data_IF_831298224757
#
_entry.id   IF_831298224757
#
_cell.length_a   1.000
_cell.length_b   1.000
_cell.length_c   1.000
_cell.angle_alpha   90.00
_cell.angle_beta   90.00
_cell.angle_gamma   90.00
#
_symmetry.space_group_name_H-M   'P 1'
#
loop_
_entity.id
_entity.type
_entity.pdbx_description
1 polymer ?
#
# COMPACT_ATOMS: atom_id res chain seq x y z
N UNK A 1 -14.11 -36.24 24.84
CA UNK A 1 -13.31 -36.14 23.72
C UNK A 1 -12.72 -34.92 24.17
N UNK A 2 -10.93 -34.89 23.97
CA UNK A 2 -9.92 -33.86 24.33
C UNK A 2 -10.01 -32.62 23.90
N UNK A 3 -10.13 -31.96 24.53
CA UNK A 3 -9.59 -30.49 24.43
C UNK A 3 -9.52 -29.92 22.90
N UNK A 4 -10.08 -29.08 22.11
CA UNK A 4 -9.52 -28.57 20.60
C UNK A 4 -8.15 -27.31 21.62
N UNK A 5 -7.17 -27.13 21.61
CA UNK A 5 -5.91 -26.30 21.74
C UNK A 5 -6.89 -24.68 21.36
N UNK A 6 -6.72 -23.73 22.69
CA UNK A 6 -6.80 -21.86 22.30
C UNK A 6 -5.72 -21.73 21.70
N UNK A 7 -6.42 -21.28 20.33
CA UNK A 7 -5.51 -21.33 19.30
C UNK A 7 -5.07 -20.09 18.90
N UNK A 8 -6.23 -19.23 19.58
CA UNK A 8 -6.48 -17.64 19.22
C UNK A 8 -5.26 -16.25 20.14
N UNK A 9 -4.44 -16.76 19.66
CA UNK A 9 -3.72 -15.84 21.15
C UNK A 9 -3.34 -14.69 20.37
N UNK A 10 -4.47 -13.62 20.78
CA UNK A 10 -4.62 -12.54 20.46
C UNK A 10 -2.83 -11.55 20.84
N UNK A 11 -2.17 -11.11 20.18
CA UNK A 11 -1.06 -10.12 20.60
C UNK A 11 -1.93 -9.07 20.62
N UNK A 12 -1.37 -8.36 21.81
CA UNK A 12 -1.64 -6.81 22.02
C UNK A 12 -0.38 -5.83 21.40
N UNK A 13 -0.50 -5.49 20.76
CA UNK A 13 0.82 -4.44 19.92
C UNK A 13 0.36 -3.01 21.31
N UNK A 14 1.23 -2.84 22.26
CA UNK A 14 1.77 -1.42 22.16
C UNK A 14 2.31 -0.76 20.91
N UNK A 15 1.59 0.32 20.89
CA UNK A 15 1.70 1.58 19.95
C UNK A 15 2.65 2.45 20.40
N UNK A 16 3.89 2.11 20.84
CA UNK A 16 4.64 3.58 20.46
C UNK A 16 6.32 3.14 19.41
N UNK A 17 6.52 4.62 19.11
CA UNK A 17 7.68 4.48 18.35
C UNK A 17 7.81 6.35 18.50
N UNK A 18 8.87 6.77 18.33
CA UNK A 18 9.69 7.91 17.83
C UNK A 18 9.64 8.06 16.83
N UNK A 19 9.26 9.09 16.53
CA UNK A 19 9.70 10.49 15.08
C UNK A 19 10.55 11.06 14.90
N UNK A 20 11.31 10.90 14.32
CA UNK A 20 12.71 11.56 13.67
C UNK A 20 12.13 12.33 12.39
N UNK A 21 11.67 13.74 12.15
CA UNK A 21 12.49 14.78 13.32
C UNK A 21 12.24 16.08 12.10
N UNK A 22 12.91 16.20 11.03
CA UNK A 22 13.45 17.27 10.62
C UNK A 22 11.46 17.73 9.65
N UNK A 23 10.90 17.12 8.90
CA UNK A 23 9.74 17.28 7.89
C UNK A 23 8.52 17.94 8.97
N UNK A 24 8.33 16.96 9.84
CA UNK A 24 7.54 17.61 10.71
C UNK A 24 7.47 18.52 11.79
N UNK A 25 9.23 18.90 12.28
CA UNK A 25 9.23 20.27 12.89
C UNK A 25 9.11 21.11 12.05
N UNK A 26 9.50 21.37 11.05
CA UNK A 26 9.38 22.79 9.69
C UNK A 26 7.84 22.69 9.77
N UNK A 27 6.81 21.81 9.44
CA UNK A 27 5.21 21.75 9.86
C UNK A 27 5.02 22.12 10.96
N UNK A 28 5.45 21.84 12.18
CA UNK A 28 5.14 22.01 12.81
C UNK A 28 5.50 23.49 13.36
N UNK A 29 6.30 24.29 13.20
CA UNK A 29 7.02 25.53 13.11
C UNK A 29 5.94 26.66 12.54
N UNK A 30 5.32 26.29 11.76
CA UNK A 30 4.57 27.13 10.66
C UNK A 30 2.86 26.72 10.51
N UNK A 31 2.60 25.75 10.77
CA UNK A 31 1.25 25.06 10.81
C UNK A 31 0.85 23.79 12.05
N UNK A 32 1.14 24.22 12.59
CA UNK A 32 1.40 23.10 13.98
C UNK A 32 -0.21 22.67 14.38
N UNK A 33 -1.17 22.97 13.54
CA UNK A 33 -2.32 21.92 13.96
C UNK A 33 -2.41 21.16 12.72
N UNK A 34 -2.01 21.39 11.45
CA UNK A 34 -1.86 20.43 10.39
C UNK A 34 -0.61 19.22 10.92
N UNK A 35 0.36 19.51 11.34
CA UNK A 35 1.46 18.53 11.52
C UNK A 35 0.80 17.72 12.67
N UNK A 36 -0.30 17.49 13.42
CA UNK A 36 -0.24 17.16 14.53
C UNK A 36 -1.44 16.48 13.69
N UNK A 37 -2.46 16.95 12.74
CA UNK A 37 -3.39 16.21 12.61
C UNK A 37 -3.32 15.41 11.16
N UNK A 38 -1.79 14.94 10.42
CA UNK A 38 -1.21 14.11 9.93
C UNK A 38 -0.45 13.31 10.98
N UNK A 39 -0.18 13.42 11.96
CA UNK A 39 0.44 12.32 13.00
C UNK A 39 -0.77 11.90 13.42
N UNK A 40 -2.08 12.02 13.36
CA UNK A 40 -3.73 11.26 13.80
C UNK A 40 -3.64 10.70 13.02
N UNK A 41 -3.68 11.49 11.68
CA UNK A 41 -4.31 10.66 10.71
C UNK A 41 -3.80 8.87 10.47
N UNK A 42 -2.19 9.47 10.31
CA UNK A 42 -1.62 8.33 10.39
C UNK A 42 -1.54 7.03 11.17
N UNK A 43 -1.83 7.46 12.81
CA UNK A 43 -1.64 6.64 13.93
C UNK A 43 -3.36 5.75 13.59
N UNK A 44 -4.51 6.59 13.54
CA UNK A 44 -5.82 6.48 12.52
C UNK A 44 -5.58 5.13 11.67
N UNK A 45 -5.12 5.16 10.58
CA UNK A 45 -4.49 4.41 9.44
C UNK A 45 -4.01 2.79 9.78
N UNK A 46 -2.92 3.50 10.60
CA UNK A 46 -2.82 2.17 11.71
C UNK A 46 -3.08 1.29 11.88
N UNK A 47 -4.29 1.84 13.32
CA UNK A 47 -5.54 1.45 13.61
C UNK A 47 -6.10 0.34 12.83
N UNK A 48 -6.58 0.95 11.73
CA UNK A 48 -7.10 0.70 10.83
C UNK A 48 -6.73 -0.94 9.75
N UNK A 49 -5.29 -0.53 9.40
CA UNK A 49 -4.34 -1.89 9.05
C UNK A 49 -4.58 -2.89 10.02
N UNK A 50 -3.83 -3.13 10.64
CA UNK A 50 -3.75 -3.72 12.17
C UNK A 50 -5.52 -4.74 12.40
N UNK A 51 -6.54 -3.92 12.45
CA UNK A 51 -7.65 -4.56 11.76
C UNK A 51 -7.87 -5.26 10.88
N UNK A 52 -7.78 -4.64 9.88
CA UNK A 52 -7.70 -5.50 8.21
C UNK A 52 -7.01 -6.58 8.44
N UNK A 53 -5.80 -6.42 8.87
CA UNK A 53 -4.65 -7.51 9.01
C UNK A 53 -5.24 -8.99 9.82
N UNK A 54 -5.76 -8.65 11.20
CA UNK A 54 -6.45 -9.50 11.51
C UNK A 54 -7.47 -10.20 11.21
N UNK A 55 -8.76 -9.41 10.64
CA UNK A 55 -9.78 -10.16 9.88
C UNK A 55 -9.46 -10.98 8.40
N UNK A 56 -8.21 -10.58 7.80
CA UNK A 56 -7.66 -12.01 6.96
C UNK A 56 -6.89 -13.17 7.82
N UNK A 57 -6.34 -13.06 9.04
CA UNK A 57 -5.92 -13.92 9.47
C UNK A 57 -7.30 -14.68 10.28
N UNK A 58 -7.84 -14.33 10.30
CA UNK A 58 -9.12 -14.53 11.25
C UNK A 58 -10.32 -15.23 9.90
N UNK A 59 -9.99 -14.99 8.75
CA UNK A 59 -10.79 -15.75 7.81
C UNK A 59 -9.86 -16.96 7.18
N UNK A 60 -8.59 -16.99 7.29
CA UNK A 60 -7.64 -18.10 6.35
C UNK A 60 -7.83 -18.88 8.14
N UNK A 61 -7.89 -18.84 9.27
CA UNK A 61 -8.02 -19.78 10.60
C UNK A 61 -9.41 -19.96 9.99
N UNK A 62 -10.64 -19.72 9.67
CA UNK A 62 -12.02 -19.80 9.54
C UNK A 62 -12.01 -20.96 8.29
N UNK A 63 -11.25 -20.70 7.36
CA UNK A 63 -11.38 -21.64 6.37
C UNK A 63 -10.62 -22.86 6.30
N UNK A 64 -9.09 -22.89 7.19
CA UNK A 64 -8.48 -24.27 7.64
C UNK A 64 -8.88 -24.79 8.89
N UNK A 65 -10.16 -24.02 10.03
CA UNK A 65 -10.89 -25.01 10.90
C UNK A 65 -11.97 -25.82 10.03
N UNK A 66 -12.97 -25.16 9.02
CA UNK A 66 -13.73 -26.01 8.27
C UNK A 66 -13.02 -27.34 7.83
N UNK A 67 -11.72 -27.11 6.80
CA UNK A 67 -11.31 -28.23 6.34
C UNK A 67 -10.72 -29.04 7.01
N UNK A 68 -10.17 -28.57 8.22
CA UNK A 68 -9.84 -29.90 8.91
C UNK A 68 -11.10 -30.39 9.92
N UNK A 69 -11.77 -29.59 10.10
CA UNK A 69 -12.97 -30.23 10.03
C UNK A 69 -13.75 -31.43 9.24
N UNK A 70 -13.81 -30.76 8.30
CA UNK A 70 -14.26 -31.78 7.24
C UNK A 70 -13.74 -33.34 7.15
N UNK A 71 -12.46 -33.22 7.06
CA UNK A 71 -11.31 -34.06 7.37
C UNK A 71 -11.57 -35.02 8.41
N UNK A 72 -12.13 -34.35 9.18
CA UNK A 72 -12.09 -35.69 10.28
C UNK A 72 -13.61 -36.26 10.45
N UNK A 73 -14.76 -35.38 9.63
CA UNK A 73 -16.07 -35.82 9.73
C UNK A 73 -16.15 -36.79 8.79
N UNK A 74 -15.20 -36.46 7.26
CA UNK A 74 -15.13 -37.48 6.25
C UNK A 74 -14.17 -39.19 6.84
N UNK A 75 -13.35 -38.97 7.68
CA UNK A 75 -12.51 -40.20 8.95
C UNK A 75 -13.61 -41.06 9.66
N UNK A 76 -14.57 -40.12 10.14
CA UNK A 76 -15.50 -40.82 10.87
C UNK A 76 -16.88 -41.06 10.12
N UNK A 77 -16.73 -40.96 8.76
CA UNK A 77 -17.87 -41.72 8.57
C UNK A 77 -19.57 -40.95 8.80
N UNK A 78 -19.09 -39.39 9.10
CA UNK A 78 -19.98 -38.61 9.51
C UNK A 78 -20.85 -38.03 8.05
N UNK A 79 -21.32 -38.09 7.39
CA UNK A 79 -21.87 -37.84 5.82
C UNK A 79 -22.57 -36.74 6.27
N UNK A 80 -23.54 -36.04 6.54
CA UNK A 80 -24.40 -35.00 6.97
C UNK A 80 -23.67 -33.85 7.65
N UNK A 81 -22.98 -34.05 8.14
CA UNK A 81 -21.72 -33.24 8.89
C UNK A 81 -20.52 -32.73 7.58
N UNK A 82 -19.75 -33.30 7.19
CA UNK A 82 -19.61 -32.97 6.01
C UNK A 82 -20.05 -32.30 4.92
N UNK A 83 -21.31 -32.82 4.20
CA UNK A 83 -21.68 -31.89 3.11
C UNK A 83 -21.98 -30.39 4.06
N UNK A 84 -22.59 -30.29 5.22
CA UNK A 84 -22.69 -29.15 5.57
C UNK A 84 -21.32 -28.25 5.30
N UNK A 85 -20.25 -28.80 6.13
CA UNK A 85 -19.08 -28.18 6.27
C UNK A 85 -18.73 -27.78 4.89
N UNK A 86 -18.86 -28.27 3.75
CA UNK A 86 -18.43 -28.37 2.58
C UNK A 86 -19.31 -27.01 2.03
N UNK A 87 -20.73 -27.14 2.13
CA UNK A 87 -21.34 -26.16 1.91
C UNK A 87 -21.35 -24.87 2.49
N UNK A 88 -20.84 -24.98 3.71
CA UNK A 88 -19.83 -23.73 4.33
C UNK A 88 -18.62 -23.30 3.77
N UNK A 89 -17.81 -23.88 3.62
CA UNK A 89 -16.36 -23.23 2.71
C UNK A 89 -16.94 -23.08 1.43
N UNK A 90 -17.46 -23.59 0.44
CA UNK A 90 -17.92 -23.00 -0.81
C UNK A 90 -18.68 -21.32 -0.21
N UNK A 91 -19.66 -21.68 0.93
CA UNK A 91 -20.26 -19.90 0.91
C UNK A 91 -19.55 -19.24 1.14
N UNK A 92 -18.82 -19.41 2.21
CA UNK A 92 -17.30 -18.75 3.17
C UNK A 92 -16.93 -18.44 1.37
N UNK A 93 -15.90 -18.84 0.74
CA UNK A 93 -15.23 -18.68 -0.23
C UNK A 93 -15.71 -17.76 -1.28
N UNK A 94 -17.18 -17.45 -1.19
CA UNK A 94 -17.81 -16.61 -2.27
C UNK A 94 -18.38 -15.84 -2.02
N UNK A 95 -18.68 -15.44 -0.51
CA UNK A 95 -18.93 -14.37 0.11
C UNK A 95 -18.41 -13.54 1.34
N UNK A 96 -16.84 -14.19 1.54
CA UNK A 96 -15.93 -13.89 2.77
C UNK A 96 -16.65 -13.18 3.93
N UNK A 97 -17.76 -14.01 4.07
CA UNK A 97 -18.44 -13.53 5.00
C UNK A 97 -18.99 -14.40 6.11
N UNK A 98 -19.23 -14.59 7.25
CA UNK A 98 -19.92 -15.38 7.98
C UNK A 98 -21.03 -14.71 8.50
N UNK A 99 -22.25 -15.44 8.80
CA UNK A 99 -23.54 -14.98 9.02
C UNK A 99 -23.38 -14.40 10.60
N UNK A 100 -23.83 -13.50 10.65
CA UNK A 100 -24.46 -13.36 12.27
C UNK A 100 -25.33 -13.50 13.27
N UNK A 101 -26.33 -13.98 12.01
CA UNK A 101 -27.47 -15.01 12.87
C UNK A 101 -27.44 -16.43 11.90
N UNK A 102 -27.61 -17.80 12.52
CA UNK A 102 -28.08 -18.45 12.29
C UNK A 102 -29.09 -19.23 11.52
N UNK A 103 -29.24 -19.85 10.27
CA UNK A 103 -30.89 -20.28 10.02
C UNK A 103 -30.63 -21.70 10.73
N UNK A 104 -32.33 -22.09 11.26
CA UNK A 104 -32.57 -23.59 11.51
C UNK A 104 -31.87 -24.40 10.74
N UNK A 105 -31.68 -25.45 11.13
CA UNK A 105 -31.01 -26.24 10.49
C UNK A 105 -29.93 -26.59 10.09
N UNK A 106 -29.33 -25.21 10.25
CA UNK A 106 -27.53 -24.95 10.48
C UNK A 106 -26.89 -26.24 11.35
N UNK A 107 -26.53 -26.95 10.78
CA UNK A 107 -25.40 -28.10 11.55
C UNK A 107 -24.72 -28.01 12.34
N UNK A 108 -24.53 -28.59 13.55
CA UNK A 108 -23.67 -28.59 14.82
C UNK A 108 -22.35 -28.38 14.51
N UNK A 109 -21.81 -28.43 13.54
CA UNK A 109 -20.04 -28.65 13.59
C UNK A 109 -20.28 -27.29 13.01
N UNK A 110 -20.71 -26.63 11.98
CA UNK A 110 -20.90 -25.19 11.73
C UNK A 110 -20.80 -24.05 11.88
N UNK A 111 -22.21 -24.57 13.01
CA UNK A 111 -22.80 -23.37 14.05
C UNK A 111 -21.66 -23.17 15.32
N UNK A 112 -20.44 -23.99 15.56
CA UNK A 112 -19.44 -24.40 16.74
C UNK A 112 -18.67 -23.24 15.99
N UNK A 113 -18.23 -23.83 14.42
CA UNK A 113 -17.18 -22.44 13.54
C UNK A 113 -17.60 -21.35 13.72
N UNK A 114 -18.87 -21.27 13.29
CA UNK A 114 -19.80 -19.65 13.34
C UNK A 114 -19.15 -18.84 14.68
N UNK A 115 -19.73 -19.25 15.39
CA UNK A 115 -19.64 -19.09 16.78
C UNK A 115 -18.47 -18.52 17.17
N UNK A 116 -17.47 -19.26 16.97
CA UNK A 116 -15.66 -18.72 17.26
C UNK A 116 -15.54 -17.80 16.52
N UNK A 117 -15.99 -17.87 14.95
CA UNK A 117 -15.34 -16.67 14.49
C UNK A 117 -15.90 -15.79 14.11
N UNK A 118 -17.53 -15.19 14.94
CA UNK A 118 -17.96 -14.39 14.90
C UNK A 118 -17.58 -13.38 16.68
N UNK A 119 -17.82 -14.68 17.94
CA UNK A 119 -16.60 -14.11 18.53
C UNK A 119 -15.05 -12.94 18.46
N UNK A 120 -14.75 -13.96 17.97
CA UNK A 120 -13.42 -13.20 17.46
C UNK A 120 -13.20 -12.22 16.58
N UNK A 121 -14.19 -12.02 15.68
CA UNK A 121 -14.56 -10.85 15.18
C UNK A 121 -15.00 -9.93 15.78
N UNK A 122 -15.93 -9.77 16.99
CA UNK A 122 -16.16 -8.68 17.56
C UNK A 122 -15.55 -8.30 18.47
N UNK A 123 -14.69 -9.20 18.99
CA UNK A 123 -12.97 -8.71 19.54
C UNK A 123 -12.42 -8.13 18.88
N UNK A 124 -12.12 -7.99 17.80
CA UNK A 124 -11.36 -7.11 16.63
C UNK A 124 -11.84 -6.00 16.59
N UNK A 125 -13.22 -6.08 16.63
CA UNK A 125 -14.30 -4.54 16.37
C UNK A 125 -13.99 -3.62 17.60
N UNK A 126 -13.80 -4.39 18.94
CA UNK A 126 -14.32 -3.91 20.12
C UNK A 126 -12.49 -3.09 20.17
N UNK A 127 -11.22 -4.10 19.70
CA UNK A 127 -10.06 -3.21 19.93
C UNK A 127 -10.20 -2.40 18.95
N UNK A 128 -10.18 -2.09 17.69
CA UNK A 128 -10.36 -1.60 17.09
C UNK A 128 -11.25 0.07 17.13
N UNK A 129 -12.20 -0.22 17.67
CA UNK A 129 -13.21 0.87 18.42
C UNK A 129 -12.04 1.64 19.76
N UNK A 130 -11.92 0.98 20.88
CA UNK A 130 -10.98 1.19 22.15
C UNK A 130 -10.05 1.99 21.13
N UNK A 131 -9.15 1.45 19.85
CA UNK A 131 -7.93 2.07 19.75
C UNK A 131 -8.21 3.48 18.75
N UNK A 132 -9.17 3.58 18.18
CA UNK A 132 -9.42 4.89 17.68
C UNK A 132 -10.20 6.05 18.75
N UNK A 133 -11.04 5.25 19.88
CA UNK A 133 -11.36 6.56 20.94
C UNK A 133 -10.25 6.82 21.76
N UNK A 134 -8.99 5.94 22.32
CA UNK A 134 -7.87 6.63 22.74
C UNK A 134 -7.17 7.27 21.87
N UNK A 135 -6.89 7.28 20.42
CA UNK A 135 -6.34 8.24 19.58
C UNK A 135 -6.77 9.88 19.30
N UNK A 136 -7.98 9.37 19.13
CA UNK A 136 -8.50 11.01 18.87
C UNK A 136 -8.96 11.60 20.69
N UNK A 137 -8.75 10.88 20.98
CA UNK A 137 -8.84 11.67 22.95
C UNK A 137 -7.33 12.27 22.68
N UNK A 138 -6.34 11.45 22.69
CA UNK A 138 -5.18 11.91 22.76
C UNK A 138 -4.89 13.33 22.06
N UNK A 139 -5.06 13.15 20.78
CA UNK A 139 -5.45 14.04 19.46
C UNK A 139 -6.55 15.03 19.98
N UNK A 140 -7.25 15.26 20.18
CA UNK A 140 -7.92 16.51 21.23
C UNK A 140 -7.56 17.39 22.21
N UNK A 141 -6.63 16.55 22.81
CA UNK A 141 -5.85 16.83 24.26
C UNK A 141 -5.01 17.81 23.40
N UNK A 142 -4.11 17.01 22.89
CA UNK A 142 -3.04 17.98 22.11
C UNK A 142 -3.23 19.31 21.38
N UNK A 143 -4.63 19.45 20.68
CA UNK A 143 -4.91 20.64 20.03
C UNK A 143 -5.49 21.53 21.37
N UNK A 144 -6.58 20.74 22.08
CA UNK A 144 -6.74 21.75 23.48
C UNK A 144 -5.61 22.74 24.03
N UNK A 145 -4.04 21.70 24.22
CA UNK A 145 -3.24 22.79 24.73
C UNK A 145 -2.61 23.58 23.64
N UNK A 146 -2.81 22.71 22.30
CA UNK A 146 -1.96 23.81 21.39
C UNK A 146 -3.01 25.17 20.92
N UNK A 147 -4.59 24.92 21.27
CA UNK A 147 -5.27 26.13 21.36
C UNK A 147 -4.68 27.43 22.06
N UNK A 148 -4.65 26.51 23.59
CA UNK A 148 -4.56 27.60 24.45
C UNK A 148 -3.06 28.05 24.26
N UNK A 149 -1.90 27.52 23.71
CA UNK A 149 -0.67 28.16 23.35
C UNK A 149 -1.09 29.63 22.36
N UNK A 150 -1.63 29.15 21.86
CA UNK A 150 -1.59 29.87 20.34
C UNK A 150 -2.51 31.07 20.77
N UNK A 151 -3.46 31.20 21.80
CA UNK A 151 -4.11 32.38 22.39
C UNK A 151 -3.30 33.46 22.83
N UNK A 152 -2.28 32.96 23.80
CA UNK A 152 -1.84 33.04 24.76
C UNK A 152 -0.87 33.92 24.22
N UNK A 153 0.22 33.49 23.15
CA UNK A 153 1.21 33.88 22.20
C UNK A 153 0.30 35.19 21.36
N UNK A 154 -0.80 35.42 21.21
CA UNK A 154 -1.70 36.42 20.75
C UNK A 154 -1.92 36.08 19.03
N UNK A 155 -1.59 34.48 18.38
CA UNK A 155 -1.81 34.25 17.17
C UNK A 155 -3.39 33.87 17.16
N UNK A 156 -4.23 34.80 16.90
CA UNK A 156 -5.55 34.49 16.52
C UNK A 156 -6.14 33.51 15.33
N UNK A 157 -5.36 33.77 14.37
CA UNK A 157 -5.65 33.22 12.94
C UNK A 157 -5.17 31.39 12.84
N UNK A 158 -4.50 31.34 13.76
CA UNK A 158 -4.08 29.46 13.59
C UNK A 158 -4.42 29.10 15.03
N UNK A 159 -5.14 29.81 16.04
CA UNK A 159 -5.69 29.24 17.09
C UNK A 159 -8.03 29.32 16.69
N UNK A 160 -7.97 29.65 15.68
CA UNK A 160 -9.22 29.72 14.71
C UNK A 160 -8.94 28.32 14.31
N UNK A 161 -7.74 28.23 13.62
CA UNK A 161 -8.07 26.60 12.60
C UNK A 161 -7.68 25.47 13.54
N UNK A 162 -7.04 26.16 14.40
CA UNK A 162 -6.80 24.67 16.09
C UNK A 162 -8.55 24.10 16.35
N UNK A 163 -9.32 25.31 16.63
CA UNK A 163 -10.56 25.25 17.06
C UNK A 163 -11.88 24.98 16.15
N UNK A 164 -11.44 24.63 14.44
CA UNK A 164 -12.24 24.15 13.89
C UNK A 164 -11.83 22.82 13.42
N UNK A 165 -10.57 22.46 13.83
CA UNK A 165 -10.31 20.80 13.86
C UNK A 165 -10.53 20.37 14.98
N UNK A 166 -10.61 20.86 15.99
CA UNK A 166 -11.15 20.19 17.40
C UNK A 166 -12.39 19.76 17.17
N UNK A 167 -13.44 20.78 16.23
CA UNK A 167 -14.83 20.46 16.11
C UNK A 167 -15.26 19.45 15.27
N UNK A 168 -13.86 19.23 14.48
CA UNK A 168 -14.02 17.89 13.34
C UNK A 168 -13.34 16.42 14.32
N UNK A 169 -12.53 16.86 14.94
CA UNK A 169 -12.22 15.41 15.52
C UNK A 169 -13.50 15.11 16.85
N UNK A 170 -14.25 16.23 17.26
CA UNK A 170 -15.33 15.75 18.18
C UNK A 170 -16.18 15.19 17.45
N UNK A 171 -16.78 15.73 16.29
CA UNK A 171 -17.66 15.07 15.41
C UNK A 171 -17.22 13.22 15.12
N UNK A 172 -15.83 13.18 14.70
CA UNK A 172 -15.24 12.29 14.16
C UNK A 172 -15.28 11.22 15.90
N UNK A 173 -15.06 11.47 17.04
CA UNK A 173 -14.70 11.19 18.28
C UNK A 173 -16.77 10.30 18.39
N UNK A 174 -17.78 11.73 18.09
CA UNK A 174 -18.98 10.89 18.49
C UNK A 174 -19.73 9.95 17.38
N UNK A 175 -19.00 9.86 16.52
CA UNK A 175 -19.38 9.20 15.04
C UNK A 175 -18.68 7.58 15.71
N UNK A 176 -17.99 7.08 16.62
CA UNK A 176 -17.55 6.12 16.73
C UNK A 176 -18.14 5.43 17.67
N UNK A 177 -18.42 4.04 17.00
CA UNK A 177 -19.46 3.46 17.91
C UNK A 177 -19.22 2.86 19.30
N UNK A 178 -20.23 3.35 19.96
CA UNK A 178 -19.80 3.42 21.44
C UNK A 178 -19.65 1.86 22.33
N UNK A 179 -18.54 1.23 22.17
CA UNK A 179 -18.58 0.03 22.38
C UNK A 179 -19.29 -0.86 22.83
N UNK A 180 -20.20 -0.54 21.88
CA UNK A 180 -21.39 -2.16 21.49
C UNK A 180 -21.74 -2.49 20.71
N UNK A 181 -21.25 -4.04 20.21
CA UNK A 181 -21.81 -4.64 18.82
C UNK A 181 -22.88 -4.45 18.43
N UNK A 182 -22.94 -3.71 17.36
CA UNK A 182 -24.04 -3.49 16.03
C UNK A 182 -23.57 -4.15 14.97
N UNK A 183 -23.90 -5.88 14.58
CA UNK A 183 -23.37 -5.76 13.40
C UNK A 183 -23.87 -4.79 12.21
N UNK A 184 -23.20 -4.22 11.80
CA UNK A 184 -23.30 -4.02 10.65
C UNK A 184 -23.45 -4.56 9.46
N UNK A 185 -24.64 -4.73 8.90
CA UNK A 185 -25.10 -5.42 7.19
C UNK A 185 -23.90 -5.42 6.07
N UNK A 186 -23.66 -6.13 5.47
CA UNK A 186 -22.75 -6.37 4.28
C UNK A 186 -22.39 -5.50 3.14
N UNK A 187 -21.55 -5.01 2.58
CA UNK A 187 -21.27 -4.58 0.85
C UNK A 187 -21.47 -5.39 0.11
N UNK A 188 -22.84 -5.04 -0.23
CA UNK A 188 -22.87 -6.25 -1.48
C UNK A 188 -22.20 -6.51 -2.45
N UNK A 189 -21.71 -7.87 -2.99
CA UNK A 189 -21.05 -8.44 -3.54
C UNK A 189 -21.27 -8.35 -5.44
N UNK A 190 -20.03 -7.89 -5.98
CA UNK A 190 -20.11 -7.73 -7.42
C UNK A 190 -19.76 -8.81 -8.23
N UNK A 191 -20.99 -9.25 -9.30
CA UNK A 191 -20.54 -10.64 -9.90
C UNK A 191 -19.60 -11.01 -10.28
N UNK A 192 -18.93 -12.01 -10.13
CA UNK A 192 -18.01 -12.87 -10.57
C UNK A 192 -17.95 -13.48 -11.83
N UNK A 193 -17.44 -12.94 -12.97
CA UNK A 193 -17.37 -13.52 -14.43
C UNK A 193 -16.92 -15.05 -14.57
N UNK A 194 -17.51 -15.69 -14.94
CA UNK A 194 -17.37 -17.26 -15.02
C UNK A 194 -16.07 -17.73 -15.68
N UNK A 195 -15.57 -17.02 -16.73
CA UNK A 195 -14.08 -16.87 -17.33
C UNK A 195 -13.02 -17.13 -17.31
N UNK A 196 -12.48 -17.68 -15.96
CA UNK A 196 -11.22 -17.05 -15.67
C UNK A 196 -10.43 -18.87 -15.21
N UNK A 197 -10.99 -19.62 -15.74
CA UNK A 197 -10.90 -20.89 -15.46
C UNK A 197 -10.39 -22.43 -16.41
N UNK A 198 -10.06 -20.88 -17.72
CA UNK A 198 -8.73 -22.63 -18.46
C UNK A 198 -7.63 -21.85 -18.98
N UNK A 199 -7.34 -20.79 -18.50
CA UNK A 199 -5.62 -20.18 -19.17
C UNK A 199 -4.83 -20.47 -18.05
N UNK A 200 -4.23 -21.62 -17.99
CA UNK A 200 -2.69 -21.79 -17.06
C UNK A 200 -1.57 -21.26 -18.09
N UNK A 201 -1.81 -20.02 -18.36
CA UNK A 201 -0.84 -19.47 -19.04
C UNK A 201 0.22 -18.45 -17.96
N UNK A 202 1.50 -18.48 -17.88
CA UNK A 202 2.50 -17.88 -17.53
C UNK A 202 2.36 -16.75 -18.06
N UNK A 203 2.23 -15.53 -16.71
CA UNK A 203 1.85 -13.95 -16.61
C UNK A 203 2.72 -13.10 -17.67
N UNK A 204 2.75 -12.76 -18.44
CA UNK A 204 3.83 -12.07 -19.18
C UNK A 204 4.40 -10.95 -18.42
N UNK A 205 5.95 -11.19 -18.28
CA UNK A 205 6.32 -10.29 -17.20
C UNK A 205 6.50 -8.93 -17.16
N UNK A 206 5.94 -8.35 -18.24
CA UNK A 206 6.22 -6.86 -18.45
C UNK A 206 4.79 -6.56 -18.20
N UNK A 207 3.66 -5.33 -17.46
CA UNK A 207 2.81 -4.90 -16.80
C UNK A 207 2.87 -4.10 -17.87
N UNK A 208 3.65 -2.86 -17.94
CA UNK A 208 3.53 -1.53 -18.89
C UNK A 208 4.53 -1.26 -19.43
N UNK A 209 5.28 -0.60 -20.34
CA UNK A 209 6.33 0.22 -20.98
C UNK A 209 5.39 1.63 -21.70
N UNK A 210 6.41 2.36 -22.24
CA UNK A 210 6.34 4.07 -22.96
C UNK A 210 7.32 3.89 -23.28
N UNK A 211 7.21 4.21 -24.51
CA UNK A 211 8.68 5.36 -25.54
C UNK A 211 8.44 6.48 -26.07
N UNK A 212 9.52 7.24 -25.92
CA UNK A 212 9.22 9.21 -26.67
C UNK A 212 9.05 8.33 -27.68
N UNK A 213 8.97 7.34 -28.94
CA UNK A 213 8.80 7.71 -30.31
C UNK A 213 7.40 6.99 -30.53
N UNK A 214 6.76 6.76 -29.21
CA UNK A 214 5.31 6.62 -29.38
C UNK A 214 4.53 7.35 -27.91
N UNK A 215 4.30 8.34 -27.83
CA UNK A 215 4.34 9.11 -26.50
C UNK A 215 3.07 8.94 -26.31
N UNK A 216 1.98 9.18 -27.32
CA UNK A 216 0.43 8.69 -27.31
C UNK A 216 -0.10 7.29 -26.75
N UNK A 217 0.96 6.39 -26.14
CA UNK A 217 0.74 5.10 -26.54
C UNK A 217 1.35 4.12 -25.66
N UNK A 218 0.46 4.20 -24.35
CA UNK A 218 1.42 3.09 -23.13
C UNK A 218 0.73 1.62 -23.94
N UNK A 219 2.28 0.83 -23.75
CA UNK A 219 2.23 -0.44 -24.27
C UNK A 219 1.72 -1.27 -22.83
N UNK A 220 1.41 -2.49 -22.93
CA UNK A 220 0.78 -3.74 -22.63
C UNK A 220 1.52 -4.87 -22.63
N UNK A 221 1.52 -5.89 -22.23
CA UNK A 221 2.15 -6.89 -21.82
C UNK A 221 3.03 -7.51 -23.28
N UNK A 222 2.24 -7.46 -24.26
CA UNK A 222 2.30 -8.03 -25.58
C UNK A 222 2.89 -6.74 -26.43
N UNK A 223 3.40 -5.29 -25.79
CA UNK A 223 3.59 -4.23 -26.69
C UNK A 223 2.93 -3.98 -27.74
N UNK A 224 1.22 -4.52 -27.42
CA UNK A 224 0.33 -3.96 -27.94
C UNK A 224 -0.54 -1.94 -27.02
N UNK A 225 -1.06 -1.48 -27.39
CA UNK A 225 -1.70 -0.66 -26.66
C UNK A 225 -2.34 -1.33 -25.59
N UNK A 226 -2.56 -0.86 -24.03
CA UNK A 226 -2.78 -1.66 -22.87
C UNK A 226 -3.94 -0.18 -22.27
N UNK A 227 -5.23 -1.24 -22.98
CA UNK A 227 -6.36 -1.13 -23.00
C UNK A 227 -6.74 -0.43 -21.38
N UNK A 228 -7.33 0.90 -21.15
CA UNK A 228 -7.93 1.65 -20.07
C UNK A 228 -6.91 2.23 -19.46
N UNK A 229 -5.53 2.02 -19.78
CA UNK A 229 -4.64 2.70 -18.90
C UNK A 229 -4.35 4.08 -20.56
N UNK A 230 -3.70 5.29 -19.25
CA UNK A 230 -3.76 6.98 -20.00
C UNK A 230 -2.72 7.28 -19.17
N UNK A 231 -1.89 8.18 -20.16
CA UNK A 231 -0.94 8.93 -18.87
C UNK A 231 -1.92 10.30 -18.98
N UNK A 232 -2.17 11.12 -17.87
CA UNK A 232 -2.52 12.36 -17.40
C UNK A 232 -1.94 12.67 -16.44
N UNK A 233 -1.08 13.92 -17.60
CA UNK A 233 -0.07 15.24 -16.83
C UNK A 233 -1.24 16.23 -16.42
N UNK A 234 -0.18 16.81 -15.24
CA UNK A 234 -1.20 18.01 -14.49
C UNK A 234 0.31 18.80 -13.79
N UNK A 235 0.01 20.34 -13.44
CA UNK A 235 0.69 20.60 -13.14
C UNK A 235 2.07 21.16 -13.84
N UNK A 236 2.01 21.55 -14.83
CA UNK A 236 2.89 21.67 -16.30
C UNK A 236 3.67 20.76 -16.80
N UNK A 237 3.54 19.58 -16.33
CA UNK A 237 4.43 18.21 -17.20
C UNK A 237 3.36 17.99 -18.45
N UNK A 238 3.97 17.18 -19.32
CA UNK A 238 3.29 17.19 -20.48
C UNK A 238 4.75 16.38 -21.45
N UNK A 239 4.36 15.89 -22.37
CA UNK A 239 4.90 15.43 -23.82
C UNK A 239 5.52 16.87 -24.73
N UNK A 240 7.13 16.45 -24.57
CA UNK A 240 7.14 17.59 -25.85
C UNK A 240 7.41 17.39 -27.20
N UNK A 241 7.64 18.77 -28.25
CA UNK A 241 8.08 18.02 -29.58
C UNK A 241 8.84 16.96 -30.08
N UNK A 242 9.32 16.69 -29.25
CA UNK A 242 10.55 15.39 -29.59
C UNK A 242 10.14 14.22 -28.94
N UNK A 243 8.41 14.20 -28.52
CA UNK A 243 7.95 12.81 -28.08
C UNK A 243 8.49 12.92 -26.17
N UNK A 244 9.46 13.49 -25.69
CA UNK A 244 9.88 13.16 -24.18
C UNK A 244 8.83 13.74 -23.28
N UNK A 245 8.64 12.88 -22.04
CA UNK A 245 7.70 13.09 -21.33
C UNK A 245 8.12 14.00 -20.15
N UNK A 246 7.90 15.53 -19.62
CA UNK A 246 8.60 16.38 -19.05
C UNK A 246 8.02 16.55 -18.06
N UNK A 247 9.22 16.55 -16.95
CA UNK A 247 8.40 17.04 -15.72
C UNK A 247 8.99 18.51 -15.08
N UNK A 248 8.18 19.49 -14.56
CA UNK A 248 8.75 20.76 -14.65
C UNK A 248 7.95 21.18 -13.28
N UNK A 249 7.59 20.48 -12.16
CA UNK A 249 6.95 20.78 -11.21
C UNK A 249 5.88 20.09 -10.87
N UNK A 250 4.72 19.31 -12.05
CA UNK A 250 3.62 19.16 -12.22
C UNK A 250 3.79 17.67 -11.95
N UNK A 251 2.90 16.37 -11.81
CA UNK A 251 2.75 15.13 -11.87
C UNK A 251 1.70 14.41 -12.67
N UNK A 252 2.51 13.59 -13.34
CA UNK A 252 1.94 12.67 -13.98
C UNK A 252 1.56 11.23 -13.83
N UNK A 253 0.45 10.86 -13.85
CA UNK A 253 -0.65 9.51 -13.75
C UNK A 253 -0.37 8.78 -14.56
N UNK A 254 -0.58 7.74 -13.94
CA UNK A 254 -1.07 6.14 -15.24
C UNK A 254 -1.84 5.86 -14.78
N UNK A 255 -2.90 5.85 -15.54
CA UNK A 255 -4.40 5.77 -14.92
C UNK A 255 -4.86 4.41 -15.32
N UNK A 256 -5.67 3.61 -14.84
CA UNK A 256 -6.05 2.34 -14.72
C UNK A 256 -4.98 0.97 -14.90
N UNK A 257 -3.88 1.39 -14.55
CA UNK A 257 -2.92 0.84 -14.08
C UNK A 257 -2.57 0.15 -12.63
N UNK A 258 -3.00 0.99 -11.63
CA UNK A 258 -2.45 0.66 -10.13
C UNK A 258 -3.05 -0.69 -9.49
N UNK A 259 -4.14 -1.33 -9.56
CA UNK A 259 -4.59 -2.93 -9.24
C UNK A 259 -3.92 -4.14 -9.91
N UNK A 260 -3.52 -3.43 -11.41
CA UNK A 260 -2.81 -4.59 -12.12
C UNK A 260 -1.41 -4.87 -11.26
N UNK A 261 -0.79 -3.50 -11.50
CA UNK A 261 0.42 -3.59 -11.18
C UNK A 261 0.58 -4.25 -9.78
N UNK A 262 -0.05 -3.60 -8.52
CA UNK A 262 -0.31 -4.09 -7.23
C UNK A 262 -0.24 -6.20 -7.30
N UNK A 263 -1.35 -6.22 -7.94
CA UNK A 263 -1.96 -7.24 -7.59
C UNK A 263 -1.11 -8.31 -8.47
N UNK A 264 0.08 -8.25 -9.49
CA UNK A 264 1.21 -8.98 -10.09
C UNK A 264 2.45 -9.18 -9.43
N UNK A 265 2.64 -7.63 -8.35
CA UNK A 265 3.92 -8.07 -7.60
C UNK A 265 3.49 -8.86 -6.56
N UNK A 266 2.61 -8.44 -6.06
CA UNK A 266 1.89 -9.38 -4.72
C UNK A 266 2.08 -10.69 -4.87
N UNK A 267 1.52 -11.23 -6.08
CA UNK A 267 1.68 -12.68 -6.32
C UNK A 267 3.33 -13.10 -7.02
N UNK A 268 3.83 -12.30 -7.50
CA UNK A 268 5.37 -13.10 -8.13
C UNK A 268 6.36 -12.48 -6.71
N UNK A 269 5.89 -11.52 -6.16
CA UNK A 269 6.96 -11.40 -5.15
C UNK A 269 8.21 -10.59 -5.59
N UNK A 270 8.14 -10.18 -6.89
CA UNK A 270 9.53 -9.54 -7.30
C UNK A 270 8.51 -8.55 -8.66
N UNK A 271 9.41 -7.73 -8.92
CA UNK A 271 9.62 -6.25 -9.58
C UNK A 271 10.72 -5.73 -10.09
N UNK A 272 10.78 -5.11 -11.59
CA UNK A 272 11.69 -4.73 -11.85
C UNK A 272 11.43 -3.09 -12.69
N UNK A 273 12.03 -2.53 -12.44
CA UNK A 273 11.66 -0.71 -13.59
C UNK A 273 12.98 -0.60 -14.01
N UNK A 274 12.42 -0.05 -15.87
CA UNK A 274 13.50 0.10 -16.81
C UNK A 274 13.35 1.24 -16.92
N UNK A 275 14.54 2.50 -16.66
CA UNK A 275 13.54 4.09 -17.43
C UNK A 275 15.17 4.57 -17.72
N UNK A 276 14.92 5.18 -18.67
CA UNK A 276 16.21 5.97 -19.74
C UNK A 276 15.31 7.83 -19.44
N UNK A 277 16.25 8.13 -18.65
CA UNK A 277 15.54 9.61 -18.00
C UNK A 277 16.88 10.77 -18.37
N UNK A 278 16.81 11.94 -18.45
CA UNK A 278 17.85 13.16 -17.72
C UNK A 278 17.43 13.99 -16.71
N UNK A 279 17.84 14.37 -15.84
CA UNK A 279 17.64 15.68 -15.01
C UNK A 279 18.00 16.79 -15.64
N UNK A 280 17.44 17.69 -14.76
CA UNK A 280 16.91 18.92 -15.16
C UNK A 280 18.55 19.74 -14.55
N UNK A 281 18.52 19.58 -13.23
CA UNK A 281 19.20 20.25 -12.23
C UNK A 281 19.88 19.04 -11.18
N UNK A 282 21.02 18.91 -10.65
CA UNK A 282 21.46 18.11 -9.66
C UNK A 282 20.82 19.05 -8.02
N UNK A 283 20.34 20.17 -8.33
CA UNK A 283 19.60 20.65 -6.48
C UNK A 283 18.20 20.52 -6.58
N UNK A 284 18.10 19.05 -7.03
CA UNK A 284 16.80 17.98 -6.24
C UNK A 284 16.95 17.75 -4.58
N UNK A 285 16.05 18.12 -3.73
CA UNK A 285 15.63 17.52 -2.32
C UNK A 285 14.61 16.78 -2.09
N UNK A 286 14.90 16.16 -0.57
CA UNK A 286 13.44 15.78 0.36
C UNK A 286 13.24 14.35 -0.41
N UNK A 287 13.64 13.64 -0.66
CA UNK A 287 14.44 13.40 -2.13
C UNK A 287 13.09 13.53 -3.19
N UNK A 288 13.64 14.41 -4.23
CA UNK A 288 12.43 14.81 -5.33
C UNK A 288 12.07 13.26 -5.61
N UNK A 289 10.60 12.81 -6.11
CA UNK A 289 9.78 11.68 -6.50
C UNK A 289 10.07 11.57 -7.98
N UNK A 290 11.04 10.83 -8.75
CA UNK A 290 10.80 10.67 -9.89
C UNK A 290 9.58 9.05 -10.56
N UNK A 291 9.84 8.78 -9.83
CA UNK A 291 8.71 7.36 -10.21
C UNK A 291 8.51 6.61 -9.02
N UNK A 292 7.12 6.96 -8.59
CA UNK A 292 6.59 6.21 -7.22
C UNK A 292 5.21 6.00 -6.98
N UNK A 293 4.84 4.62 -6.23
CA UNK A 293 3.64 4.20 -6.22
C UNK A 293 3.39 4.23 -4.68
N UNK A 294 2.48 4.94 -4.63
CA UNK A 294 2.42 5.60 -3.12
C UNK A 294 1.39 6.81 -2.76
N UNK A 295 1.08 6.83 -1.61
CA UNK A 295 0.26 7.86 -0.88
C UNK A 295 0.69 8.77 -0.62
N UNK A 296 1.58 8.88 -0.24
CA UNK A 296 2.61 10.53 0.60
C UNK A 296 3.91 10.16 0.69
N UNK A 297 4.38 11.44 1.72
CA UNK A 297 6.30 11.27 1.96
C UNK A 297 6.71 10.06 2.72
N UNK A 298 5.13 9.27 3.35
CA UNK A 298 5.65 8.18 4.42
C UNK A 298 4.63 6.67 4.17
N UNK A 299 4.14 6.34 3.42
CA UNK A 299 3.59 5.32 3.05
C UNK A 299 3.39 5.39 1.24
N UNK A 300 4.44 4.22 1.03
CA UNK A 300 4.18 3.28 -0.38
C UNK A 300 4.80 2.37 -0.80
N UNK A 301 4.78 2.14 -1.49
CA UNK A 301 5.31 0.82 -2.10
C UNK A 301 6.73 1.20 -3.04
N UNK A 302 6.97 1.72 -3.33
CA UNK A 302 8.09 2.06 -3.99
C UNK A 302 8.50 3.79 -4.45
N UNK A 303 9.53 4.10 -4.14
CA UNK A 303 9.70 5.42 -4.94
C UNK A 303 11.14 5.59 -5.55
N UNK A 304 11.39 5.39 -6.43
CA UNK A 304 12.61 6.12 -7.33
C UNK A 304 12.75 7.84 -7.50
N UNK A 305 13.78 7.96 -6.30
CA UNK A 305 14.10 9.57 -6.24
C UNK A 305 15.46 9.88 -6.03
N UNK A 306 15.42 10.98 -6.42
CA UNK A 306 16.62 12.24 -6.45
C UNK A 306 17.32 12.76 -5.12
N UNK A 307 18.24 12.67 -4.89
CA UNK A 307 18.74 13.48 -3.40
C UNK A 307 20.30 14.37 -4.15
N UNK A 308 19.87 15.80 -4.57
CA UNK A 308 21.23 15.96 -5.00
C UNK A 308 21.75 15.30 -6.70
N UNK A 309 22.82 14.83 -6.23
CA UNK A 309 23.27 14.19 -7.65
C UNK A 309 22.95 12.46 -7.47
N UNK A 310 22.30 11.97 -6.29
CA UNK A 310 22.34 10.45 -5.81
C UNK A 310 20.86 10.12 -6.22
N UNK A 311 20.63 9.27 -6.72
CA UNK A 311 19.53 8.38 -7.29
C UNK A 311 19.59 7.22 -5.87
N UNK A 312 18.18 7.69 -5.22
CA UNK A 312 17.69 6.59 -4.18
C UNK A 312 16.20 6.05 -4.41
N UNK A 313 16.54 4.36 -4.02
CA UNK A 313 15.21 3.94 -3.75
C UNK A 313 15.03 3.76 -2.35
N UNK A 314 13.36 3.95 -1.85
CA UNK A 314 12.72 3.67 -1.11
C UNK A 314 11.84 2.02 -1.77
N UNK A 315 11.77 0.84 -1.01
CA UNK A 315 11.35 0.00 -1.72
C UNK A 315 10.50 -0.98 -0.23
N UNK A 316 9.74 -0.68 -0.01
CA UNK A 316 8.71 -1.30 0.80
C UNK A 316 8.55 -2.76 0.76
N UNK A 317 9.09 -3.85 1.78
CA UNK A 317 8.77 -5.20 1.54
C UNK A 317 8.09 -5.47 3.56
N UNK A 318 7.64 -6.62 3.46
CA UNK A 318 7.90 -6.98 4.90
C UNK A 318 8.65 -6.68 5.98
N UNK A 319 9.82 -6.52 5.52
CA UNK A 319 10.70 -6.17 6.28
C UNK A 319 11.64 -4.68 6.31
N UNK A 320 11.08 -3.73 5.43
CA UNK A 320 11.89 -2.19 5.30
C UNK A 320 10.74 -0.89 5.81
N UNK A 321 9.89 -1.37 6.81
CA UNK A 321 8.54 -1.04 7.26
C UNK A 321 7.88 0.41 5.58
N UNK A 322 6.39 0.73 6.13
CA UNK A 322 5.80 1.42 5.34
C UNK A 322 6.25 2.47 4.36
N UNK A 323 7.24 2.92 5.06
CA UNK A 323 7.85 3.84 3.76
C UNK A 323 9.26 3.40 3.05
N UNK A 324 9.37 2.03 3.44
CA UNK A 324 10.63 1.54 2.58
C UNK A 324 11.88 2.36 2.86
N UNK A 325 12.22 2.76 4.07
CA UNK A 325 13.54 3.73 4.24
C UNK A 325 14.30 2.82 5.42
N UNK A 326 13.79 1.48 5.65
CA UNK A 326 14.43 0.71 6.99
C UNK A 326 15.49 -1.07 5.60
N UNK A 327 16.19 -0.11 4.77
CA UNK A 327 16.99 0.40 4.49
C UNK A 327 16.26 1.57 3.55
N UNK A 328 16.83 2.62 3.41
CA UNK A 328 16.84 3.39 2.01
C UNK A 328 18.10 2.77 1.60
N UNK A 329 17.56 3.10 0.04
CA UNK A 329 18.87 2.46 -0.64
C UNK A 329 19.68 3.63 -1.85
N UNK A 330 20.91 3.97 -1.70
CA UNK A 330 21.52 4.53 -2.39
C UNK A 330 21.72 3.85 -3.23
N UNK A 331 21.41 4.11 -4.68
CA UNK A 331 21.97 3.56 -6.10
C UNK A 331 22.95 4.00 -6.26
N UNK A 332 22.89 4.85 -7.45
CA UNK A 332 24.00 5.72 -8.16
C UNK A 332 24.35 7.15 -8.47
N UNK A 333 25.65 7.42 -8.51
CA UNK A 333 25.35 9.11 -9.11
C UNK A 333 24.97 9.49 -10.30
N UNK A 334 24.41 10.31 -10.54
CA UNK A 334 23.95 10.74 -11.99
C UNK A 334 24.32 12.19 -12.74
N UNK A 335 24.27 12.68 -13.50
CA UNK A 335 24.88 13.78 -14.20
C UNK A 335 23.92 14.50 -14.93
N UNK A 336 24.26 15.93 -14.81
CA UNK A 336 22.77 16.54 -15.13
C UNK A 336 23.28 16.70 -16.96
N UNK A 337 22.43 16.88 -17.51
CA UNK A 337 22.09 17.01 -19.33
C UNK A 337 23.01 15.76 -19.77
N UNK A 338 22.76 14.60 -19.22
CA UNK A 338 23.19 13.44 -19.56
C UNK A 338 21.89 12.73 -19.61
N UNK A 339 21.58 11.92 -20.50
CA UNK A 339 20.82 10.73 -20.43
C UNK A 339 21.16 9.14 -19.80
N UNK A 340 21.10 9.15 -18.38
CA UNK A 340 21.10 7.94 -17.85
C UNK A 340 20.18 6.80 -18.22
N UNK A 341 20.21 5.29 -18.67
CA UNK A 341 19.72 4.35 -18.68
C UNK A 341 19.94 3.20 -17.40
N UNK A 342 18.49 3.26 -16.77
CA UNK A 342 18.94 2.22 -15.80
C UNK A 342 18.05 1.29 -15.47
N UNK A 343 18.52 0.04 -14.94
CA UNK A 343 17.19 -1.02 -14.71
C UNK A 343 17.35 -1.51 -12.90
N UNK A 344 16.18 -1.47 -12.07
CA UNK A 344 16.49 -1.37 -10.87
C UNK A 344 15.40 -3.03 -10.71
N UNK A 345 16.00 -4.29 -10.13
CA UNK A 345 15.05 -5.47 -10.49
C UNK A 345 15.16 -5.81 -8.81
N UNK A 346 14.28 -6.60 -8.44
CA UNK A 346 14.45 -7.04 -7.42
C UNK A 346 13.12 -8.41 -7.09
N UNK A 347 13.95 -9.12 -6.16
CA UNK A 347 12.98 -10.47 -5.71
C UNK A 347 13.59 -10.32 -4.52
N UNK A 348 12.72 -11.23 -3.44
CA UNK A 348 13.46 -11.75 -2.58
C UNK A 348 14.60 -11.61 -1.78
N UNK A 349 15.18 -10.94 -0.79
CA UNK A 349 16.59 -10.87 -0.61
C UNK A 349 17.66 -10.64 -1.63
N UNK A 350 16.96 -9.92 -2.87
CA UNK A 350 18.14 -9.63 -4.15
C UNK A 350 17.68 -8.52 -4.47
N UNK A 351 18.47 -7.60 -4.25
CA UNK A 351 18.08 -6.07 -4.71
C UNK A 351 19.70 -6.13 -6.01
N UNK A 352 19.34 -5.92 -7.46
CA UNK A 352 20.04 -5.57 -8.06
C UNK A 352 19.98 -4.45 -8.76
N UNK A 353 20.82 -3.42 -8.93
CA UNK A 353 20.65 -2.20 -9.98
C UNK A 353 21.97 -2.00 -10.99
N UNK A 354 21.60 -1.33 -12.09
CA UNK A 354 22.10 -1.28 -13.25
C UNK A 354 21.84 0.06 -14.07
N UNK A 355 23.47 0.69 -14.37
CA UNK A 355 23.42 2.33 -14.84
C UNK A 355 24.40 1.66 -16.07
N UNK A 356 23.65 2.47 -17.09
CA UNK A 356 24.88 3.30 -18.03
C UNK A 356 25.77 1.79 -19.03
N UNK A 357 24.84 0.58 -18.73
CA UNK A 357 26.06 -0.76 -19.41
C UNK A 357 26.65 -1.48 -18.28
N UNK A 358 26.55 -0.87 -16.89
CA UNK A 358 27.16 -1.29 -15.98
C UNK A 358 26.42 -2.35 -14.53
N UNK A 359 26.80 -2.89 -13.80
CA UNK A 359 26.40 -3.33 -12.44
C UNK A 359 26.90 -2.64 -11.70
N UNK A 360 25.99 -1.82 -10.65
CA UNK A 360 26.50 -1.27 -9.28
C UNK A 360 26.18 -1.84 -8.26
N UNK A 361 26.76 -2.20 -7.68
CA UNK A 361 26.97 -2.98 -5.98
C UNK A 361 25.69 -2.02 -5.52
N UNK A 362 24.64 -2.42 -4.30
CA UNK A 362 23.97 -1.82 -3.75
C UNK A 362 23.42 -2.88 -2.27
N UNK A 363 22.99 -2.24 -1.23
CA UNK A 363 22.51 -2.58 -0.05
C UNK A 363 21.27 -3.77 -0.69
N UNK A 364 21.61 -4.94 -0.06
CA UNK A 364 20.59 -5.71 -0.19
C UNK A 364 19.34 -5.55 0.67
N UNK A 365 17.94 -5.41 0.70
CA UNK A 365 16.64 -5.30 0.85
C UNK A 365 16.06 -7.44 1.13
N UNK A 366 15.51 -7.37 2.01
CA UNK A 366 14.91 -9.15 2.29
C UNK A 366 13.46 -8.56 2.54
N UNK A 367 13.00 -9.58 2.38
CA UNK A 367 11.34 -9.58 2.69
C UNK A 367 10.37 -9.64 1.25
N UNK A 368 9.05 -9.56 1.25
CA UNK A 368 8.72 -9.46 0.12
C UNK A 368 7.27 -8.58 -0.25
N UNK A 369 6.68 -8.43 -0.92
CA UNK A 369 5.55 -7.54 -1.30
C UNK A 369 3.89 -7.77 -1.18
N UNK A 370 3.90 -9.36 0.07
CA UNK A 370 2.63 -9.58 0.69
C UNK A 370 2.14 -8.25 1.57
N UNK A 371 2.77 -7.31 2.01
CA UNK A 371 2.51 -6.07 2.64
C UNK A 371 2.07 -4.72 1.19
N UNK A 372 2.40 -5.14 0.35
CA UNK A 372 1.85 -3.88 -0.41
C UNK A 372 0.20 -3.42 -0.54
N UNK A 373 -0.06 -2.46 -0.80
CA UNK A 373 -1.29 -1.92 -0.70
C UNK A 373 -1.83 -1.32 -1.81
N UNK A 374 -3.00 -0.84 -2.51
CA UNK A 374 -3.41 -0.15 -3.49
C UNK A 374 -2.71 1.77 -3.25
N UNK A 375 -1.89 1.99 -3.95
CA UNK A 375 -1.45 3.46 -4.30
C UNK A 375 -1.90 4.10 -5.34
N UNK A 376 -1.22 5.25 -5.67
CA UNK A 376 -1.08 6.09 -6.87
C UNK A 376 -0.13 5.81 -7.42
N UNK A 377 0.28 5.37 -8.47
CA UNK A 377 1.26 5.56 -9.22
C UNK A 377 1.53 6.66 -9.91
N UNK A 378 2.36 7.73 -9.59
CA UNK A 378 2.61 8.95 -10.02
C UNK A 378 4.10 9.12 -10.31
N UNK A 379 4.40 9.83 -11.64
CA UNK A 379 5.59 10.33 -12.19
C UNK A 379 5.74 11.87 -11.99
N UNK A 380 7.08 11.96 -11.63
CA UNK A 380 7.62 13.31 -11.25
C UNK A 380 7.37 14.20 -9.89
N UNK A 381 6.16 13.03 -9.16
CA UNK A 381 6.36 14.17 -7.91
C UNK A 381 5.76 13.16 -6.97
N UNK A 382 4.95 13.43 -6.10
CA UNK A 382 4.25 12.34 -4.50
C UNK A 382 2.94 12.57 -5.42
N UNK A 383 1.92 12.10 -4.37
CA UNK A 383 0.43 11.97 -4.48
C UNK A 383 -0.09 12.69 -4.01
N UNK A 384 0.06 12.87 -2.44
CA UNK A 384 -0.72 13.79 -1.81
C UNK A 384 -0.30 14.90 -1.09
N UNK A 385 1.19 15.05 -1.39
CA UNK A 385 2.58 16.00 -1.30
C UNK A 385 3.16 16.88 -2.45
N UNK A 386 3.89 17.96 -2.46
CA UNK A 386 4.77 18.28 -2.77
C UNK A 386 6.17 18.08 -3.01
N UNK A 387 6.75 16.97 -3.97
CA UNK A 387 8.37 16.40 -3.87
C UNK A 387 8.46 16.21 -5.36
N UNK A 388 8.27 17.42 -6.11
CA UNK A 388 8.26 17.44 -7.72
C UNK A 388 9.68 17.04 -8.10
N UNK A 389 9.86 16.25 -8.99
CA UNK A 389 11.23 16.13 -9.92
C UNK A 389 11.43 16.81 -10.69
N UNK A 390 12.75 17.16 -11.53
CA UNK A 390 12.40 17.52 -12.98
C UNK A 390 13.47 17.44 -13.84
N UNK A 391 13.33 17.33 -14.65
CA UNK A 391 13.93 16.55 -15.79
C UNK A 391 12.70 16.22 -16.45
N UNK A 392 13.70 14.80 -17.17
CA UNK A 392 12.94 14.45 -18.89
C UNK A 392 13.33 12.74 -18.77
N UNK A 393 11.63 12.41 -18.99
CA UNK A 393 11.75 10.55 -19.24
C UNK A 393 11.95 10.14 -20.82
N UNK A 394 12.51 9.46 -21.41
CA UNK A 394 12.37 8.65 -23.03
C UNK A 394 11.56 7.70 -23.14
N UNK A 395 11.62 6.68 -21.88
CA UNK A 395 11.54 5.29 -21.87
C UNK A 395 10.95 5.00 -20.29
N UNK A 396 9.88 3.93 -20.23
CA UNK A 396 10.14 3.31 -18.95
C UNK A 396 9.52 1.94 -19.71
N UNK A 397 9.72 0.85 -18.47
CA UNK A 397 9.01 -0.43 -18.58
C UNK A 397 8.87 -0.98 -16.99
N UNK A 398 7.79 -1.55 -16.83
CA UNK A 398 7.50 -1.64 -15.03
C UNK A 398 7.01 -3.89 -15.63
N UNK A 399 7.66 -4.18 -14.54
CA UNK A 399 7.92 -5.53 -14.93
C UNK A 399 7.12 -6.00 -13.86
N UNK A 400 6.50 -7.34 -13.58
CA UNK A 400 5.98 -8.10 -12.34
C UNK A 400 7.22 -9.05 -11.96
N UNK A 401 8.08 -9.35 -12.37
CA UNK A 401 9.67 -10.34 -12.42
C UNK A 401 10.77 -9.49 -12.17
N UNK A 402 12.05 -10.29 -11.31
CA UNK A 402 13.24 -9.97 -11.53
C UNK A 402 14.04 -10.36 -13.02
N UNK A 403 14.14 -9.11 -13.41
CA UNK A 403 14.81 -9.31 -14.66
C UNK A 403 16.30 -10.70 -14.36
N UNK A 404 16.86 -11.42 -15.55
CA UNK A 404 17.89 -11.92 -15.61
C UNK A 404 18.36 -10.75 -15.43
N UNK A 405 20.15 -11.04 -14.90
CA UNK A 405 21.32 -9.90 -15.17
C UNK A 405 21.60 -9.40 -16.69
N UNK A 406 21.94 -10.44 -17.70
CA UNK A 406 22.17 -10.38 -18.86
C UNK A 406 20.63 -9.19 -19.65
N UNK A 407 19.46 -9.81 -19.28
CA UNK A 407 18.23 -8.53 -20.52
C UNK A 407 18.23 -7.45 -19.26
N UNK A 408 18.64 -7.21 -18.29
CA UNK A 408 19.02 -6.13 -17.03
C UNK A 408 20.13 -5.15 -17.86
N UNK A 409 20.82 -5.96 -17.97
CA UNK A 409 22.32 -4.86 -18.39
C UNK A 409 22.25 -4.34 -19.90
N UNK A 410 21.23 -5.39 -20.89
CA UNK A 410 20.91 -5.20 -22.27
C UNK A 410 20.24 -3.78 -22.64
N UNK A 411 19.11 -3.82 -21.58
CA UNK A 411 18.09 -2.41 -21.60
C UNK A 411 18.90 -0.94 -20.91
N UNK A 412 20.30 -1.28 -20.47
CA UNK A 412 21.10 0.02 -19.73
C UNK A 412 21.88 -0.09 -20.94
N UNK A 413 22.04 -0.39 -22.07
CA UNK A 413 23.36 0.31 -22.65
C UNK A 413 22.75 1.01 -24.19
#
# INVERSE_FOLDING_TARGET
>A
MKNIPNLFTFLLLALSMVLTGLSLAETAAYHPAQARKEIYELRITQADSLYADQLEVLARQYTSALDGTAALLQKQGQLEGLLAVKAELKRFNETETVPAKNSDGTHASVLKLRTIYNQSRAKADAQRGQSMTKLTQSYLADLGALQKKLTQDGELEQALRVKTEVTKAQKFMASLPAGQARGHSAVPPQPSNPNVDRDRHAAAPLILAWDRNRPDVLLGPNRRAASGCQLSEQGGNGIAKDGSLTMVGGKTLIEGLNRKLLSACKLSKQWSLALDFETSSLQQTGPARMFSFSLNGYMRNFSLCQENDQLVLRLRTTQTGDNGTKPEVKLGKIQQGKTHRIVITYQPGKLAFYMDGKSIPVKQISGDFSNWKEYQLVLGNEWKEDRAWKGQFFRFELYSVALAAREALARTR
#
